data_IF_511896248258
#
_entry.id   IF_511896248258
#
_cell.length_a   1.000
_cell.length_b   1.000
_cell.length_c   1.000
_cell.angle_alpha   90.00
_cell.angle_beta   90.00
_cell.angle_gamma   90.00
#
_symmetry.space_group_name_H-M   'P 1'
#
loop_
_entity.id
_entity.type
_entity.pdbx_description
1 polymer ?
#
# COMPACT_ATOMS: atom_id res chain seq x y z
N UNK A 1 -28.19 -3.92 -2.74
CA UNK A 1 -28.38 -2.81 -1.47
C UNK A 1 -26.68 -2.42 -1.31
N UNK A 2 -26.92 -1.15 -1.44
CA UNK A 2 -25.56 -0.30 -1.74
C UNK A 2 -24.69 -0.67 -0.83
N UNK A 3 -23.03 -0.76 -1.28
CA UNK A 3 -22.29 -0.98 -0.34
C UNK A 3 -21.37 -0.24 -0.40
N UNK A 4 -20.29 0.03 1.04
CA UNK A 4 -19.51 0.93 1.13
C UNK A 4 -17.66 0.17 1.32
N UNK A 5 -16.57 0.83 1.26
CA UNK A 5 -15.74 0.08 1.99
C UNK A 5 -15.20 0.88 3.40
N UNK A 6 -15.15 0.08 4.10
CA UNK A 6 -14.82 0.65 5.30
C UNK A 6 -13.12 -0.18 5.43
N UNK A 7 -12.00 0.87 5.93
CA UNK A 7 -10.55 0.27 6.32
C UNK A 7 -10.48 0.58 7.42
N UNK A 8 -10.62 -0.97 8.42
CA UNK A 8 -10.09 -1.23 9.52
C UNK A 8 -8.24 -1.05 9.87
N UNK A 9 -7.58 -0.59 11.33
CA UNK A 9 -6.96 -0.80 11.58
C UNK A 9 -6.51 -1.59 12.68
N UNK A 10 -6.08 -2.58 12.31
CA UNK A 10 -5.57 -4.30 13.37
C UNK A 10 -4.29 -3.99 13.48
N UNK A 11 -4.09 -4.58 15.20
CA UNK A 11 -2.80 -4.82 15.43
C UNK A 11 -2.62 -6.18 14.90
N UNK A 12 -1.48 -6.88 15.06
CA UNK A 12 -0.54 -7.51 14.89
C UNK A 12 -0.03 -8.25 16.25
N UNK A 13 -1.01 -9.51 16.76
CA UNK A 13 -0.51 -9.59 17.98
C UNK A 13 0.99 -10.87 18.14
N UNK A 14 0.75 -11.55 16.77
CA UNK A 14 2.06 -12.27 16.70
C UNK A 14 3.40 -11.69 16.31
N UNK A 15 3.61 -10.25 16.23
CA UNK A 15 4.29 -9.32 15.42
C UNK A 15 5.78 -9.88 15.68
N UNK A 16 6.70 -10.33 16.55
CA UNK A 16 7.78 -11.02 16.60
C UNK A 16 7.72 -12.07 15.30
N UNK A 17 6.75 -12.93 15.23
CA UNK A 17 6.76 -14.16 14.36
C UNK A 17 6.73 -13.44 12.98
N UNK A 18 6.13 -12.48 12.78
CA UNK A 18 5.79 -11.93 11.20
C UNK A 18 7.21 -10.96 10.77
N UNK A 19 7.61 -10.33 11.46
CA UNK A 19 7.86 -8.76 11.55
C UNK A 19 9.23 -8.85 10.30
N UNK A 20 10.29 -9.83 10.66
CA UNK A 20 11.42 -10.37 9.22
C UNK A 20 10.96 -10.10 8.14
N UNK A 21 9.31 -10.83 7.91
CA UNK A 21 9.00 -11.55 6.59
C UNK A 21 8.02 -9.84 6.14
N UNK A 22 7.53 -9.30 6.98
CA UNK A 22 7.05 -7.95 6.88
C UNK A 22 8.15 -6.68 6.24
N UNK A 23 9.46 -6.70 7.12
CA UNK A 23 10.42 -6.34 6.42
C UNK A 23 11.29 -6.70 5.22
N UNK A 24 11.00 -7.95 4.94
CA UNK A 24 11.50 -8.14 3.55
C UNK A 24 10.85 -7.57 2.54
N UNK A 25 9.45 -7.82 3.20
CA UNK A 25 8.54 -7.37 1.70
C UNK A 25 8.51 -6.16 1.60
N UNK A 26 8.23 -5.23 2.57
CA UNK A 26 8.39 -3.64 2.45
C UNK A 26 9.61 -3.01 2.03
N UNK A 27 10.48 -4.28 2.38
CA UNK A 27 11.80 -3.53 1.48
C UNK A 27 12.11 -4.11 -0.02
N UNK A 28 11.44 -4.90 0.00
CA UNK A 28 11.01 -5.81 -1.66
C UNK A 28 10.50 -4.62 -2.60
N UNK A 29 9.22 -3.79 -1.73
CA UNK A 29 8.27 -2.95 -2.40
C UNK A 29 9.17 -1.69 -2.60
N UNK A 30 10.03 -1.48 -1.94
CA UNK A 30 10.73 -0.11 -2.05
C UNK A 30 11.50 -0.28 -2.96
N UNK A 31 12.57 -1.61 -2.76
CA UNK A 31 13.01 -1.71 -4.17
C UNK A 31 12.59 -1.56 -5.64
N UNK A 32 11.30 -2.66 -6.02
CA UNK A 32 10.53 -2.95 -7.12
C UNK A 32 9.87 -1.64 -7.20
N UNK A 33 9.68 -0.35 -6.19
CA UNK A 33 9.36 0.65 -6.78
C UNK A 33 10.55 1.68 -7.51
N UNK A 34 11.82 1.56 -6.62
CA UNK A 34 13.23 2.22 -7.47
C UNK A 34 13.47 1.85 -8.68
N UNK A 35 13.33 0.60 -9.00
CA UNK A 35 13.68 -0.22 -10.16
C UNK A 35 12.47 0.23 -11.22
N UNK A 36 11.27 0.44 -11.26
CA UNK A 36 10.18 0.99 -12.60
C UNK A 36 10.52 1.80 -12.36
N UNK A 37 11.06 2.74 -11.13
CA UNK A 37 10.91 4.71 -11.22
C UNK A 37 12.20 4.95 -11.86
N UNK A 38 13.28 3.83 -12.07
CA UNK A 38 14.55 4.00 -12.78
C UNK A 38 13.97 3.89 -14.53
N UNK A 39 13.08 2.98 -14.60
CA UNK A 39 12.79 2.50 -15.86
C UNK A 39 12.06 3.38 -16.50
N UNK A 40 11.23 4.11 -15.61
CA UNK A 40 10.31 5.24 -16.37
C UNK A 40 10.81 6.38 -16.47
N UNK A 41 11.95 6.99 -15.45
CA UNK A 41 12.82 7.78 -16.07
C UNK A 41 13.25 7.54 -17.40
N UNK A 42 14.07 6.03 -17.43
CA UNK A 42 15.15 6.27 -19.18
C UNK A 42 13.39 6.30 -19.88
N UNK A 43 12.76 6.10 -19.68
CA UNK A 43 11.89 6.06 -20.93
C UNK A 43 11.25 7.40 -21.24
N UNK A 44 11.28 8.42 -19.74
CA UNK A 44 10.99 9.45 -20.30
C UNK A 44 11.78 10.01 -21.60
N UNK A 45 13.34 9.78 -20.66
CA UNK A 45 14.51 10.57 -21.22
C UNK A 45 14.66 10.25 -22.98
N UNK A 46 14.27 9.16 -23.30
CA UNK A 46 14.52 8.38 -24.45
C UNK A 46 13.45 9.10 -25.64
N UNK A 47 12.11 8.85 -24.56
CA UNK A 47 10.80 8.73 -25.82
C UNK A 47 10.12 10.40 -25.32
N UNK A 48 10.22 10.71 -24.21
CA UNK A 48 9.22 11.75 -24.12
C UNK A 48 7.97 11.86 -22.93
N UNK A 49 7.71 10.19 -23.12
CA UNK A 49 6.66 9.29 -23.04
C UNK A 49 6.61 8.80 -21.48
N UNK A 50 6.06 8.59 -20.65
CA UNK A 50 5.65 8.46 -19.07
C UNK A 50 5.00 6.70 -19.14
N UNK A 51 5.98 5.56 -19.19
CA UNK A 51 5.21 3.70 -19.47
C UNK A 51 4.21 3.74 -18.37
N UNK A 52 2.92 3.53 -19.17
CA UNK A 52 1.62 3.61 -17.77
C UNK A 52 2.00 1.77 -16.96
N UNK A 53 0.89 1.34 -16.15
CA UNK A 53 0.82 0.62 -15.28
C UNK A 53 0.82 -0.87 -16.08
N UNK A 54 0.44 -1.02 -17.14
CA UNK A 54 0.55 -2.65 -18.05
C UNK A 54 1.71 -2.58 -18.31
N UNK A 55 2.77 -1.52 -19.27
CA UNK A 55 3.93 -2.04 -19.50
C UNK A 55 5.18 -1.85 -18.33
N UNK A 56 4.38 -1.28 -17.18
CA UNK A 56 5.54 -1.75 -16.02
C UNK A 56 5.58 -2.76 -15.61
N UNK A 57 4.19 -3.66 -15.53
CA UNK A 57 4.04 -4.64 -14.90
C UNK A 57 4.33 -5.56 -16.04
N UNK A 58 4.58 -5.85 -17.39
CA UNK A 58 5.16 -6.36 -18.38
C UNK A 58 6.48 -6.49 -18.22
N UNK A 59 7.09 -5.49 -18.13
CA UNK A 59 8.54 -5.19 -18.15
C UNK A 59 8.95 -5.90 -16.52
N UNK A 60 8.44 -5.74 -15.68
CA UNK A 60 9.25 -5.94 -14.74
C UNK A 60 8.62 -7.56 -13.64
N UNK A 61 7.26 -8.06 -14.57
CA UNK A 61 7.29 -9.40 -14.36
C UNK A 61 8.22 -10.27 -14.05
N UNK A 62 9.25 -10.57 -14.68
CA UNK A 62 10.16 -11.38 -14.45
C UNK A 62 11.51 -11.08 -13.01
N UNK A 63 11.56 -10.07 -12.86
CA UNK A 63 12.01 -9.45 -12.05
C UNK A 63 12.42 -10.18 -10.78
N UNK A 64 13.91 -9.83 -9.81
CA UNK A 64 13.91 -10.92 -8.53
C UNK A 64 12.42 -10.10 -7.39
N UNK A 65 12.87 -8.65 -7.82
CA UNK A 65 11.65 -8.26 -6.62
C UNK A 65 9.99 -8.31 -6.61
N UNK A 66 9.50 -8.20 -7.90
CA UNK A 66 8.51 -8.60 -8.12
C UNK A 66 8.24 -10.21 -8.26
N UNK A 67 8.96 -11.38 -8.12
CA UNK A 67 8.38 -12.75 -8.30
C UNK A 67 8.75 -12.77 -6.65
N UNK A 68 9.00 -11.71 -5.47
CA UNK A 68 9.80 -11.99 -4.17
C UNK A 68 7.95 -11.51 -3.63
N UNK A 69 7.27 -10.49 -3.95
CA UNK A 69 6.11 -10.08 -3.15
C UNK A 69 4.72 -11.26 -4.17
N UNK A 70 3.86 -11.31 -3.36
CA UNK A 70 2.26 -11.80 -4.19
C UNK A 70 2.01 -10.79 -5.54
N UNK A 71 1.86 -11.42 -6.28
CA UNK A 71 2.12 -10.99 -8.02
C UNK A 71 0.90 -9.94 -7.85
N UNK A 72 0.25 -9.82 -7.05
CA UNK A 72 -1.22 -8.34 -6.87
C UNK A 72 -0.29 -7.61 -6.26
N UNK A 73 0.45 -7.82 -5.65
CA UNK A 73 1.38 -7.24 -4.23
C UNK A 73 2.18 -6.29 -5.10
N UNK A 74 3.05 -7.20 -6.24
CA UNK A 74 3.82 -6.32 -7.22
C UNK A 74 3.40 -5.78 -7.59
N UNK A 75 2.08 -6.03 -8.44
CA UNK A 75 1.37 -5.16 -9.14
C UNK A 75 1.33 -3.58 -8.70
N UNK A 76 0.50 -3.79 -7.52
CA UNK A 76 0.10 -2.62 -6.51
C UNK A 76 0.88 -1.62 -6.77
N UNK A 77 2.52 -1.68 -6.22
CA UNK A 77 3.48 -1.34 -6.07
C UNK A 77 3.68 -0.25 -7.55
N UNK A 78 3.66 -1.01 -9.05
CA UNK A 78 3.90 -0.38 -10.09
C UNK A 78 2.52 0.60 -10.25
N UNK A 79 1.21 0.21 -9.97
CA UNK A 79 0.14 0.95 -10.32
C UNK A 79 0.29 2.42 -8.90
N UNK A 80 0.49 2.06 -7.94
CA UNK A 80 1.30 3.40 -7.14
C UNK A 80 2.29 4.21 -7.71
N UNK A 81 2.99 3.70 -8.55
CA UNK A 81 3.81 4.63 -9.33
C UNK A 81 3.58 5.25 -10.18
N UNK A 82 2.67 4.37 -11.31
CA UNK A 82 2.05 5.08 -12.81
C UNK A 82 1.06 6.43 -12.06
N UNK A 83 0.21 6.11 -11.18
CA UNK A 83 -0.68 6.95 -10.26
C UNK A 83 0.31 8.23 -9.46
N UNK A 84 1.50 7.90 -9.33
CA UNK A 84 2.65 9.37 -8.68
C UNK A 84 2.74 9.32 -9.90
N UNK A 85 2.73 8.83 -11.22
CA UNK A 85 3.47 10.21 -12.69
C UNK A 85 2.61 10.42 -13.14
N UNK A 86 1.38 9.89 -13.21
CA UNK A 86 -0.03 10.59 -13.78
C UNK A 86 -0.42 12.07 -12.56
N UNK A 87 -0.43 11.67 -11.11
CA UNK A 87 -0.53 12.76 -10.62
C UNK A 87 0.64 14.11 -11.11
N UNK A 88 1.70 13.80 -10.48
CA UNK A 88 2.79 14.94 -11.05
C UNK A 88 2.55 15.45 -12.27
N UNK A 89 2.70 14.80 -13.26
CA UNK A 89 2.21 15.00 -14.92
C UNK A 89 0.94 15.69 -15.15
N UNK A 90 -0.23 15.82 -14.73
CA UNK A 90 -1.25 16.75 -14.65
C UNK A 90 -1.06 17.92 -13.82
N UNK A 91 -0.43 18.18 -12.68
CA UNK A 91 -0.09 18.71 -12.05
C UNK A 91 0.20 20.16 -12.65
N UNK A 92 -0.37 21.73 -12.32
CA UNK A 92 -0.28 22.80 -13.11
C UNK A 92 0.80 23.64 -12.10
N UNK A 93 1.23 23.13 -10.66
CA UNK A 93 2.62 23.81 -9.53
C UNK A 93 3.90 23.40 -10.27
N UNK A 94 4.59 24.47 -10.60
CA UNK A 94 5.94 24.36 -10.98
C UNK A 94 6.67 23.63 -9.98
N UNK A 95 5.97 23.79 -8.53
CA UNK A 95 6.93 23.47 -7.63
C UNK A 95 6.79 21.63 -7.22
N UNK A 96 5.39 21.18 -7.79
CA UNK A 96 5.55 20.01 -8.02
C UNK A 96 7.03 19.30 -8.77
N UNK A 97 7.38 17.83 -7.84
CA UNK A 97 8.20 16.84 -8.02
C UNK A 97 8.04 15.66 -8.75
N UNK A 98 8.98 14.97 -9.57
CA UNK A 98 8.28 13.66 -10.29
C UNK A 98 8.82 13.22 -9.16
N UNK A 99 7.66 11.61 -8.83
CA UNK A 99 8.21 10.89 -8.23
C UNK A 99 9.96 10.46 -7.37
N UNK A 100 10.06 10.55 -7.03
CA UNK A 100 11.41 10.45 -6.53
C UNK A 100 11.48 8.80 -5.79
N UNK A 101 13.14 8.22 -5.47
CA UNK A 101 13.43 6.92 -5.08
C UNK A 101 13.16 7.08 -3.87
N UNK A 102 12.68 6.04 -3.48
CA UNK A 102 12.07 5.11 -2.10
C UNK A 102 13.21 4.72 -1.54
N UNK A 103 14.47 5.39 -1.45
CA UNK A 103 15.89 5.20 -0.53
C UNK A 103 16.08 6.15 0.47
N UNK A 104 17.43 6.17 0.97
CA UNK A 104 18.54 6.92 1.44
C UNK A 104 19.61 6.70 1.90
N UNK A 105 20.63 7.33 1.36
CA UNK A 105 21.81 7.19 1.37
C UNK A 105 22.87 7.56 2.45
N UNK A 106 23.44 6.79 3.17
CA UNK A 106 24.52 7.30 3.51
C UNK A 106 26.36 7.73 3.35
N UNK A 107 27.09 8.70 3.26
CA UNK A 107 28.21 8.70 2.83
C UNK A 107 28.64 9.05 4.03
N UNK A 108 30.58 8.48 4.26
CA UNK A 108 31.11 8.94 5.04
C UNK A 108 31.77 10.05 4.43
N UNK A 109 32.53 10.68 5.62
CA UNK A 109 33.97 11.99 5.27
C UNK A 109 34.31 12.33 3.77
N UNK A 110 34.48 11.33 3.08
CA UNK A 110 35.14 11.09 1.48
C UNK A 110 34.39 11.41 0.82
N UNK A 111 32.84 11.23 1.13
CA UNK A 111 32.35 11.55 -0.01
C UNK A 111 31.65 9.98 -0.72
N UNK A 112 31.98 8.96 0.06
CA UNK A 112 31.75 7.50 -0.59
C UNK A 112 30.60 6.67 0.14
N UNK A 113 29.61 6.30 -0.58
CA UNK A 113 28.39 6.02 0.14
C UNK A 113 28.46 4.48 0.84
N UNK A 114 28.75 4.40 2.24
CA UNK A 114 28.56 3.56 2.69
C UNK A 114 27.08 2.44 2.98
N UNK A 115 26.10 2.80 3.66
CA UNK A 115 25.04 2.34 3.49
C UNK A 115 23.87 2.88 2.73
N UNK A 116 22.95 1.94 2.29
CA UNK A 116 21.86 2.77 1.65
C UNK A 116 20.47 2.17 2.45
N UNK A 117 19.72 2.87 2.96
CA UNK A 117 18.31 2.29 3.64
C UNK A 117 16.94 2.53 2.55
N UNK A 118 16.06 1.82 2.96
CA UNK A 118 14.95 1.75 2.43
C UNK A 118 13.49 1.52 3.38
N UNK A 119 13.09 3.04 3.58
CA UNK A 119 12.08 2.40 3.64
C UNK A 119 11.06 1.42 3.48
N UNK A 120 10.28 1.15 5.15
CA UNK A 120 9.25 -0.15 5.25
C UNK A 120 7.89 0.26 4.40
N UNK A 121 8.14 0.07 2.90
CA UNK A 121 6.88 0.19 2.33
C UNK A 121 5.56 -0.47 2.66
N UNK A 122 4.57 0.26 2.36
CA UNK A 122 3.22 -0.38 2.85
C UNK A 122 3.34 -1.78 1.61
N UNK A 123 2.98 -2.56 1.70
CA UNK A 123 2.72 -3.57 0.95
C UNK A 123 0.99 -4.31 1.06
N UNK A 124 0.72 -4.55 -0.23
CA UNK A 124 -0.88 -3.90 -0.58
C UNK A 124 -1.30 -6.02 -0.99
N UNK A 125 -2.10 -6.41 -0.38
CA UNK A 125 -2.74 -7.87 -0.84
C UNK A 125 -4.03 -7.85 -1.15
N UNK A 126 -4.50 -8.12 -2.49
CA UNK A 126 -6.18 -8.27 -2.85
C UNK A 126 -6.47 -9.38 -2.55
N UNK A 127 -7.82 -9.64 -2.46
CA UNK A 127 -8.36 -10.79 -2.91
C UNK A 127 -7.72 -11.97 -2.91
N UNK A 128 -7.27 -12.25 -4.16
CA UNK A 128 -6.59 -13.39 -4.28
C UNK A 128 -5.10 -13.81 -3.58
N UNK A 129 -4.16 -12.90 -3.01
CA UNK A 129 -3.44 -12.98 -1.94
C UNK A 129 -3.75 -13.08 -0.29
N UNK A 130 -5.01 -13.19 -0.06
CA UNK A 130 -5.81 -13.39 1.05
C UNK A 130 -6.43 -14.41 1.53
N UNK A 131 -6.24 -15.25 2.35
CA UNK A 131 -7.11 -16.59 3.27
C UNK A 131 -7.43 -15.65 4.86
N UNK A 132 -8.80 -15.77 5.46
CA UNK A 132 -9.18 -15.18 6.07
C UNK A 132 -9.82 -16.43 7.16
N UNK A 133 -9.24 -16.44 8.39
CA UNK A 133 -9.68 -17.66 9.34
C UNK A 133 -10.18 -16.78 10.27
N UNK A 134 -11.43 -16.62 10.42
CA UNK A 134 -11.81 -15.82 11.17
C UNK A 134 -12.50 -16.53 12.91
N UNK A 135 -12.39 -17.99 12.73
CA UNK A 135 -12.63 -18.70 13.94
C UNK A 135 -10.81 -18.44 14.68
N UNK A 136 -10.23 -18.08 14.16
CA UNK A 136 -8.88 -18.21 15.23
C UNK A 136 -8.24 -16.63 15.01
N UNK A 137 -8.79 -15.63 14.49
CA UNK A 137 -8.79 -14.09 14.32
C UNK A 137 -7.41 -14.01 13.08
N UNK A 138 -7.29 -15.11 12.11
CA UNK A 138 -5.93 -14.95 11.35
C UNK A 138 -6.14 -14.84 9.92
N UNK A 139 -4.99 -13.61 9.23
CA UNK A 139 -5.01 -13.38 8.08
C UNK A 139 -3.84 -14.37 7.59
N UNK A 140 -3.89 -15.08 6.28
CA UNK A 140 -2.79 -15.38 5.59
C UNK A 140 -2.14 -14.64 4.48
N UNK A 141 -1.24 -14.17 3.81
CA UNK A 141 -0.78 -13.07 3.34
C UNK A 141 0.32 -13.57 2.59
N UNK A 142 -0.11 -14.05 1.06
CA UNK A 142 0.62 -15.02 0.29
C UNK A 142 1.82 -14.21 -0.19
N UNK A 143 2.64 -14.83 0.10
CA UNK A 143 4.27 -14.63 -0.59
C UNK A 143 4.35 -14.70 -2.57
N UNK A 144 5.51 -14.47 -2.69
CA UNK A 144 6.05 -14.41 -4.10
C UNK A 144 6.75 -15.66 -4.15
N UNK A 145 7.48 -16.46 -5.48
CA UNK A 145 8.15 -17.51 -5.44
C UNK A 145 9.38 -17.28 -4.46
N UNK A 146 10.13 -15.64 -4.67
CA UNK A 146 11.37 -15.82 -4.41
C UNK A 146 10.88 -15.40 -2.72
N UNK A 147 10.07 -15.36 -2.01
CA UNK A 147 9.94 -15.23 -0.45
C UNK A 147 9.83 -16.43 0.26
N UNK A 148 9.21 -17.22 -0.82
CA UNK A 148 9.07 -19.16 -0.45
C UNK A 148 10.45 -19.37 0.65
N UNK A 149 10.23 -19.05 1.92
CA UNK A 149 11.04 -19.64 3.13
C UNK A 149 10.67 -20.98 3.96
N UNK A 150 10.27 -22.28 3.09
CA UNK A 150 9.12 -23.70 4.07
C UNK A 150 7.73 -23.17 3.79
N UNK A 151 7.58 -21.75 3.84
CA UNK A 151 5.46 -21.39 3.93
C UNK A 151 5.98 -20.06 2.42
N UNK A 152 4.63 -20.58 2.25
CA UNK A 152 3.78 -19.91 0.97
C UNK A 152 2.84 -18.19 1.75
N UNK A 153 2.72 -18.18 2.58
CA UNK A 153 2.10 -17.19 3.34
C UNK A 153 2.99 -16.32 4.73
N UNK A 154 2.77 -15.47 5.04
CA UNK A 154 2.66 -14.73 6.46
C UNK A 154 1.50 -15.06 7.27
N UNK A 155 1.28 -15.65 8.31
CA UNK A 155 0.28 -15.65 8.94
C UNK A 155 0.08 -14.69 10.03
N UNK A 156 -0.43 -13.65 10.01
CA UNK A 156 -1.01 -12.95 11.29
C UNK A 156 -1.88 -13.07 11.85
N UNK A 157 -1.33 -13.36 13.13
CA UNK A 157 -2.85 -13.05 14.08
C UNK A 157 -3.39 -11.43 14.18
N UNK A 158 -4.32 -11.04 14.22
CA UNK A 158 -4.55 -10.00 14.28
C UNK A 158 -6.01 -9.58 15.52
N UNK A 159 -5.59 -8.71 15.89
CA UNK A 159 -6.35 -7.88 16.94
C UNK A 159 -7.49 -6.38 16.30
N UNK A 160 -8.49 -6.57 16.12
CA UNK A 160 -9.38 -5.39 15.29
C UNK A 160 -9.78 -4.42 16.49
N UNK A 161 -10.70 -3.53 15.92
CA UNK A 161 -10.97 -2.33 16.89
C UNK A 161 -11.94 -3.11 17.85
N UNK A 162 -12.56 -2.85 19.07
CA UNK A 162 -13.44 -3.09 19.74
C UNK A 162 -14.70 -3.14 18.83
N UNK A 163 -15.64 -4.20 19.25
CA UNK A 163 -16.88 -3.87 18.19
C UNK A 163 -17.08 -4.56 17.08
N UNK A 164 -15.51 -4.63 16.32
CA UNK A 164 -15.82 -4.65 14.75
C UNK A 164 -14.87 -6.34 14.68
N UNK A 165 -16.15 -6.67 13.72
CA UNK A 165 -15.92 -8.13 13.02
C UNK A 165 -15.32 -7.93 11.71
N UNK A 166 -14.27 -8.34 11.32
CA UNK A 166 -13.84 -8.34 9.77
C UNK A 166 -14.55 -9.12 9.07
N UNK A 167 -15.39 -9.13 7.84
CA UNK A 167 -15.89 -9.33 7.10
C UNK A 167 -15.77 -9.11 6.04
N UNK A 168 -15.82 -9.66 4.43
CA UNK A 168 -15.98 -9.27 3.33
C UNK A 168 -14.78 -8.53 2.94
N UNK A 169 -13.71 -9.28 3.13
CA UNK A 169 -12.00 -8.66 3.08
C UNK A 169 -11.68 -8.35 1.82
N UNK A 170 -11.65 -7.12 0.96
CA UNK A 170 -11.24 -6.63 -0.25
C UNK A 170 -9.70 -6.26 -0.14
N UNK A 171 -9.03 -6.22 0.75
CA UNK A 171 -7.65 -5.59 0.89
C UNK A 171 -7.34 -5.39 1.90
N UNK A 172 -5.73 -6.16 2.07
CA UNK A 172 -5.00 -6.15 3.43
C UNK A 172 -3.64 -5.26 3.30
N UNK A 173 -3.60 -4.01 3.71
CA UNK A 173 -2.20 -3.36 3.71
C UNK A 173 -1.16 -3.43 4.96
N UNK A 174 0.09 -4.11 4.95
CA UNK A 174 1.10 -4.20 5.88
C UNK A 174 1.64 -2.71 5.52
N UNK A 175 1.28 -1.88 7.16
CA UNK A 175 1.73 -0.35 6.91
C UNK A 175 2.54 -0.21 8.51
N UNK A 176 4.20 0.18 7.98
CA UNK A 176 4.55 0.47 9.08
C UNK A 176 4.07 1.68 10.20
N UNK A 177 4.23 1.64 10.86
CA UNK A 177 4.52 3.08 11.95
C UNK A 177 5.78 3.27 12.38
N UNK A 178 6.69 4.41 12.14
CA UNK A 178 7.40 4.30 12.80
C UNK A 178 7.50 4.77 13.95
N UNK A 179 6.56 5.65 14.43
CA UNK A 179 6.89 5.98 15.81
C UNK A 179 6.74 4.87 16.68
N UNK A 180 5.75 4.06 16.37
CA UNK A 180 5.73 2.70 17.72
C UNK A 180 6.91 1.66 17.18
N UNK A 181 7.64 1.79 15.98
CA UNK A 181 8.34 0.21 15.56
C UNK A 181 7.94 -0.46 15.10
N UNK A 182 6.86 -0.76 14.80
CA UNK A 182 6.01 -1.88 14.42
C UNK A 182 4.83 -1.55 13.19
N UNK A 183 4.69 -2.85 13.10
CA UNK A 183 4.25 -3.19 11.60
C UNK A 183 2.06 -2.92 11.98
N UNK A 184 1.19 -2.93 11.34
CA UNK A 184 -0.21 -3.04 11.87
C UNK A 184 -1.09 -3.01 10.06
N UNK A 185 -2.23 -3.91 10.52
CA UNK A 185 -2.77 -4.15 9.04
C UNK A 185 -3.98 -3.02 9.11
N UNK A 186 -4.13 -2.44 7.91
CA UNK A 186 -5.49 -1.34 7.63
C UNK A 186 -6.03 -2.67 6.64
N UNK A 187 -7.25 -3.26 7.05
CA UNK A 187 -7.95 -3.88 6.39
C UNK A 187 -9.02 -3.67 5.73
N UNK A 188 -9.72 -3.49 4.43
CA UNK A 188 -10.14 -2.85 3.92
C UNK A 188 -11.75 -4.20 3.47
N UNK A 189 -12.59 -3.68 4.11
CA UNK A 189 -14.19 -4.63 4.48
C UNK A 189 -15.24 -3.75 3.85
N UNK A 190 -15.43 -4.15 2.44
CA UNK A 190 -16.88 -3.79 2.21
C UNK A 190 -17.82 -4.39 3.23
N UNK A 191 -18.68 -3.14 3.45
CA UNK A 191 -20.31 -3.04 4.05
C UNK A 191 -21.18 -2.90 3.59
N UNK A 192 -22.43 -3.73 3.20
CA UNK A 192 -23.67 -2.96 3.03
C UNK A 192 -23.92 -1.91 3.97
N UNK A 193 -24.71 -1.26 3.01
CA UNK A 193 -25.19 0.33 3.78
C UNK A 193 -27.13 0.15 3.62
N UNK A 194 -27.53 0.02 4.81
CA UNK A 194 -28.70 0.47 5.11
C UNK A 194 -28.77 1.94 4.95
N UNK A 195 -29.46 2.72 3.24
CA UNK A 195 -29.37 3.95 3.07
C UNK A 195 -30.85 3.98 3.12
N UNK A 196 -31.43 4.96 3.65
CA UNK A 196 -32.73 5.17 3.46
C UNK A 196 -32.92 6.54 2.53
N UNK A 197 -33.57 6.71 1.41
CA UNK A 197 -33.71 7.22 -0.03
C UNK A 197 -33.60 9.05 0.68
N UNK A 198 -32.22 9.39 0.21
CA UNK A 198 -32.75 10.71 0.93
C UNK A 198 -33.55 12.15 0.98
N UNK A 199 -34.99 11.58 -0.01
CA UNK A 199 -36.21 12.18 0.04
C UNK A 199 -36.03 13.39 -0.68
N UNK A 200 -36.51 14.61 -0.67
CA UNK A 200 -36.29 15.92 -1.11
C UNK A 200 -35.95 16.81 -0.70
N UNK A 201 -35.21 16.46 0.35
CA UNK A 201 -34.48 17.08 1.47
C UNK A 201 -33.18 17.44 0.89
N UNK A 202 -32.41 18.38 1.18
CA UNK A 202 -31.28 19.19 0.43
C UNK A 202 -30.51 20.03 1.94
N UNK A 203 -29.41 19.27 2.59
CA UNK A 203 -28.74 19.89 3.67
C UNK A 203 -27.48 20.35 2.86
N UNK A 204 -27.12 21.59 3.04
CA UNK A 204 -25.83 22.28 3.15
C UNK A 204 -24.58 22.27 4.48
N UNK A 205 -23.49 21.79 3.72
CA UNK A 205 -22.49 22.06 4.24
C UNK A 205 -21.25 22.77 4.46
N UNK A 206 -21.42 23.91 5.25
CA UNK A 206 -20.83 25.20 5.15
C UNK A 206 -19.23 24.78 6.17
N UNK A 207 -17.88 25.01 5.32
CA UNK A 207 -17.00 25.19 6.36
C UNK A 207 -16.29 26.44 6.47
N UNK A 208 -16.90 26.42 8.05
CA UNK A 208 -16.85 27.61 8.63
C UNK A 208 -15.48 28.17 9.25
N UNK A 209 -14.90 29.36 9.77
CA UNK A 209 -13.61 29.88 10.29
C UNK A 209 -13.80 29.53 11.99
N UNK A 210 -14.89 29.63 12.37
CA UNK A 210 -15.10 29.54 14.16
C UNK A 210 -15.80 27.59 14.55
N UNK A 211 -16.34 27.66 13.17
CA UNK A 211 -17.34 26.33 13.52
C UNK A 211 -16.69 25.48 12.22
N UNK A 212 -15.89 24.45 12.64
CA UNK A 212 -15.15 23.36 11.41
C UNK A 212 -16.23 22.82 10.61
N UNK A 213 -17.21 22.85 10.55
CA UNK A 213 -18.72 22.24 9.76
C UNK A 213 -19.47 22.85 10.44
N UNK A 214 -20.66 23.29 9.56
CA UNK A 214 -21.83 23.88 9.92
C UNK A 214 -23.15 22.85 8.61
N UNK A 215 -24.04 22.83 9.13
CA UNK A 215 -24.80 21.51 8.50
C UNK A 215 -25.90 22.71 8.75
N UNK A 216 -26.99 22.82 7.49
CA UNK A 216 -28.11 22.93 7.35
C UNK A 216 -29.27 22.77 6.97
N UNK A 217 -30.59 22.35 6.84
CA UNK A 217 -31.29 21.14 5.99
C UNK A 217 -32.96 21.80 6.49
#
# INVERSE_FOLDING_TARGET
MPTTRRTYVCRIQNHSQVAGALDRHGWSASKLWNVANYYARQQWDESGEIPDEKELKRELKTHPKYKGLHSQSSQKVLEELSEAFSSWFGSDDDRDNPPGYRKRNYYDSDGNRVHEEHPRSTVTWKKKGIRHDTKHGRLRLSKGKNHKDGRDFILCKYQAPPAVELENIQQVRAVYNSAKSRWGLHVVCEKEVSVESPGENTAGVDLGICNPAAVAF
#
